data_IF_031882406634
#
_entry.id   IF_031882406634
#
_cell.length_a   1.000
_cell.length_b   1.000
_cell.length_c   1.000
_cell.angle_alpha   90.00
_cell.angle_beta   90.00
_cell.angle_gamma   90.00
#
_symmetry.space_group_name_H-M   'P 1'
#
loop_
_entity.id
_entity.type
_entity.pdbx_description
1 polymer ?
#
# COMPACT_ATOMS: atom_id res chain seq x y z
N UNK A 1 15.50 11.97 -3.33
CA UNK A 1 16.23 10.87 -3.26
C UNK A 1 17.60 10.01 -4.48
N UNK A 2 18.74 9.96 -4.26
CA UNK A 2 19.72 9.97 -5.25
C UNK A 2 19.64 8.12 -5.86
N UNK A 3 19.01 7.91 -7.23
CA UNK A 3 20.04 7.08 -7.36
C UNK A 3 21.00 6.37 -7.64
N UNK A 4 21.14 4.53 -7.25
CA UNK A 4 22.74 3.91 -7.77
C UNK A 4 22.53 4.07 -8.94
N UNK A 5 24.18 3.59 -8.79
CA UNK A 5 24.49 3.72 -10.49
C UNK A 5 23.77 2.31 -11.21
N UNK A 6 23.57 2.78 -12.93
CA UNK A 6 23.06 1.70 -13.59
C UNK A 6 24.28 0.76 -13.57
N UNK A 7 23.53 -0.77 -13.50
CA UNK A 7 24.38 -2.07 -13.68
C UNK A 7 23.11 -2.54 -14.84
N UNK A 8 24.00 -3.94 -15.65
CA UNK A 8 23.13 -4.70 -16.48
C UNK A 8 22.55 -5.89 -15.80
N UNK A 9 21.57 -6.56 -15.49
CA UNK A 9 20.90 -7.60 -15.01
C UNK A 9 20.07 -8.20 -16.58
N UNK A 10 20.55 -9.77 -16.22
CA UNK A 10 19.79 -11.11 -17.51
C UNK A 10 19.12 -11.26 -16.58
N UNK A 11 17.46 -11.69 -17.03
CA UNK A 11 16.57 -11.65 -16.14
C UNK A 11 16.03 -13.15 -16.88
N UNK A 12 15.60 -13.96 -16.28
CA UNK A 12 14.69 -15.31 -15.89
C UNK A 12 13.66 -15.18 -17.27
N UNK A 13 13.52 -16.03 -17.71
CA UNK A 13 12.65 -16.08 -19.29
C UNK A 13 10.96 -15.88 -18.85
N UNK A 14 10.76 -16.51 -17.09
CA UNK A 14 9.58 -16.33 -15.93
C UNK A 14 9.50 -14.40 -15.99
N UNK A 15 10.70 -14.11 -15.10
CA UNK A 15 10.86 -12.94 -15.02
C UNK A 15 10.27 -11.80 -16.37
N UNK A 16 11.12 -11.91 -17.40
CA UNK A 16 11.05 -10.92 -18.63
C UNK A 16 10.18 -11.25 -19.37
N UNK A 17 8.84 -12.58 -19.56
CA UNK A 17 8.02 -12.66 -20.21
C UNK A 17 6.69 -12.12 -18.94
N UNK A 18 6.85 -11.70 -17.91
CA UNK A 18 5.92 -11.56 -17.05
C UNK A 18 6.17 -9.67 -17.23
N UNK A 19 7.16 -9.25 -17.13
CA UNK A 19 7.74 -7.51 -17.66
C UNK A 19 7.10 -7.07 -18.86
N UNK A 20 7.17 -7.77 -20.04
CA UNK A 20 6.56 -7.51 -21.19
C UNK A 20 4.99 -7.63 -21.06
N UNK A 21 4.25 -8.72 -20.65
CA UNK A 21 3.02 -8.69 -20.63
C UNK A 21 2.25 -7.84 -19.86
N UNK A 22 2.98 -7.17 -18.24
CA UNK A 22 2.66 -6.37 -17.59
C UNK A 22 3.13 -4.85 -18.61
N UNK A 23 4.28 -4.34 -19.09
CA UNK A 23 4.48 -3.13 -20.03
C UNK A 23 3.20 -2.64 -20.91
N UNK A 24 2.64 -3.93 -21.64
CA UNK A 24 1.56 -3.78 -22.59
C UNK A 24 0.19 -3.61 -21.77
N UNK A 25 0.38 -4.17 -21.02
CA UNK A 25 -0.92 -4.13 -19.79
C UNK A 25 -1.19 -2.43 -19.32
N UNK A 26 -0.38 -2.27 -18.62
CA UNK A 26 0.03 -1.00 -17.97
C UNK A 26 0.45 0.32 -18.22
N UNK A 27 1.09 0.17 -19.83
CA UNK A 27 2.08 0.86 -20.17
C UNK A 27 3.40 1.37 -19.17
N UNK A 28 3.63 1.25 -18.03
CA UNK A 28 4.44 1.44 -17.56
C UNK A 28 6.12 0.59 -18.17
N UNK A 29 7.18 1.47 -18.01
CA UNK A 29 8.40 1.04 -18.23
C UNK A 29 8.63 -0.11 -17.38
N UNK A 30 9.27 -1.31 -18.36
CA UNK A 30 10.01 -2.64 -17.68
C UNK A 30 10.96 -1.72 -16.29
N UNK A 31 11.50 -0.88 -16.36
CA UNK A 31 12.01 -0.53 -15.18
C UNK A 31 11.67 0.04 -14.27
N UNK A 32 10.25 0.73 -14.41
CA UNK A 32 9.91 1.23 -13.64
C UNK A 32 8.79 -0.11 -12.92
N UNK A 33 8.18 -1.11 -14.06
CA UNK A 33 7.66 -2.25 -13.26
C UNK A 33 8.91 -3.08 -12.20
N UNK A 34 10.10 -3.11 -12.94
CA UNK A 34 10.99 -4.19 -11.98
C UNK A 34 11.32 -3.18 -10.72
N UNK A 35 11.32 -2.22 -10.74
CA UNK A 35 11.59 -1.52 -9.54
C UNK A 35 10.63 -1.44 -8.43
N UNK A 36 9.42 -1.35 -8.88
CA UNK A 36 8.43 -1.70 -7.91
C UNK A 36 8.59 -2.95 -7.22
N UNK A 37 8.64 -3.80 -8.06
CA UNK A 37 8.68 -5.50 -7.16
C UNK A 37 9.61 -5.90 -6.69
N UNK A 38 10.74 -5.25 -7.44
CA UNK A 38 12.32 -5.36 -5.96
C UNK A 38 11.87 -4.23 -5.23
N UNK A 39 11.61 -3.19 -4.81
CA UNK A 39 10.81 -2.76 -3.54
C UNK A 39 9.96 -3.30 -2.68
N UNK A 40 8.43 -3.77 -3.08
CA UNK A 40 7.87 -4.69 -2.54
C UNK A 40 8.02 -5.61 -1.96
N UNK A 41 9.37 -6.56 -2.57
CA UNK A 41 10.09 -7.64 -2.32
C UNK A 41 10.80 -7.48 -1.27
N UNK A 42 11.63 -6.44 -1.01
CA UNK A 42 12.42 -6.03 0.04
C UNK A 42 11.70 -5.58 1.03
N UNK A 43 10.54 -5.06 1.25
CA UNK A 43 9.72 -4.42 2.22
C UNK A 43 9.16 -5.43 2.63
N UNK A 44 8.65 -6.50 1.80
CA UNK A 44 8.03 -8.07 2.78
C UNK A 44 8.83 -8.51 3.51
N UNK A 45 10.46 -8.95 3.09
CA UNK A 45 11.38 -9.01 3.81
C UNK A 45 11.40 -8.84 4.77
N UNK A 46 11.40 -7.05 5.24
CA UNK A 46 12.01 -6.50 6.11
C UNK A 46 10.61 -6.55 7.18
N UNK A 47 9.85 -7.41 6.40
CA UNK A 47 8.17 -6.75 7.40
C UNK A 47 7.41 -7.92 6.91
N UNK A 48 8.07 -9.69 7.09
CA UNK A 48 7.02 -10.36 7.25
C UNK A 48 5.93 -10.21 7.82
N UNK A 49 4.65 -10.35 6.66
CA UNK A 49 3.45 -10.01 6.90
C UNK A 49 2.64 -8.72 6.76
N UNK A 50 3.79 -8.37 5.96
CA UNK A 50 3.24 -7.00 5.00
C UNK A 50 3.33 -7.28 3.49
N UNK A 51 2.08 -7.64 2.69
CA UNK A 51 1.83 -7.27 1.69
C UNK A 51 1.99 -6.17 0.66
N UNK A 52 0.81 -6.29 -0.55
CA UNK A 52 1.04 -5.17 -1.58
C UNK A 52 0.02 -5.26 -2.06
N UNK A 53 -1.25 -4.60 -2.39
CA UNK A 53 -2.00 -4.73 -3.38
C UNK A 53 -3.11 -3.49 -3.93
N UNK A 54 -3.36 -3.63 -4.62
CA UNK A 54 -3.26 -2.27 -5.51
C UNK A 54 -3.43 -2.15 -6.85
N UNK A 55 -3.85 -1.06 -8.01
CA UNK A 55 -3.39 -0.92 -9.14
C UNK A 55 -1.84 -0.39 -9.13
N UNK A 56 -0.86 -1.05 -10.40
CA UNK A 56 0.22 -0.69 -10.12
C UNK A 56 0.85 1.05 -9.75
N UNK A 57 -0.03 1.54 -10.12
CA UNK A 57 0.13 3.02 -9.59
C UNK A 57 -0.24 3.52 -8.28
N UNK A 58 -1.01 2.78 -7.64
CA UNK A 58 -1.54 2.90 -6.50
C UNK A 58 -1.41 1.47 -5.71
N UNK A 59 -0.18 1.15 -5.48
CA UNK A 59 -0.07 -0.04 -4.47
C UNK A 59 -0.14 0.55 -3.26
N UNK A 60 -0.59 -0.46 -2.35
CA UNK A 60 -0.77 0.27 -0.87
C UNK A 60 -0.50 -0.91 0.09
N UNK A 61 0.49 -0.96 1.12
CA UNK A 61 0.87 -2.09 1.81
C UNK A 61 -0.41 -2.61 3.29
N UNK A 62 -0.60 -3.41 3.13
CA UNK A 62 -1.38 -4.18 3.86
C UNK A 62 -1.14 -5.16 4.74
N UNK A 63 -1.47 -5.40 5.64
CA UNK A 63 -1.66 -6.43 6.73
C UNK A 63 -1.93 -7.54 6.35
N UNK A 64 -1.06 -8.49 6.27
CA UNK A 64 -1.55 -9.76 5.24
C UNK A 64 -2.60 -10.34 6.78
N UNK A 65 -3.42 -10.95 6.20
CA UNK A 65 -4.64 -12.21 7.42
C UNK A 65 -5.32 -11.21 7.83
N UNK A 66 -5.73 -10.12 7.00
CA UNK A 66 -6.29 -8.75 7.46
C UNK A 66 -6.90 -8.06 6.46
N UNK A 67 -8.44 -7.30 6.21
CA UNK A 67 -9.07 -7.13 5.32
C UNK A 67 -8.18 -5.45 5.76
N UNK A 68 -7.40 -4.86 6.23
CA UNK A 68 -6.74 -3.76 6.49
C UNK A 68 -6.05 -3.25 5.95
N UNK A 69 -5.68 -2.61 5.46
CA UNK A 69 -4.06 -1.17 4.85
C UNK A 69 -3.43 -1.30 5.50
N UNK A 70 -2.10 -0.87 5.95
CA UNK A 70 -1.22 -0.28 7.18
C UNK A 70 -2.01 0.93 7.41
N UNK A 71 -1.93 1.88 6.64
CA UNK A 71 -2.65 3.21 6.56
C UNK A 71 -3.93 3.24 7.77
N UNK A 72 -4.82 2.11 7.50
CA UNK A 72 -6.03 2.14 7.91
C UNK A 72 -5.98 1.53 10.00
N UNK A 73 -4.98 0.69 10.06
CA UNK A 73 -4.57 0.26 11.28
C UNK A 73 -4.06 1.51 12.16
N UNK A 74 -3.21 1.92 11.40
CA UNK A 74 -2.42 3.11 11.94
C UNK A 74 -3.59 4.66 12.59
N UNK A 75 -4.60 4.27 11.56
CA UNK A 75 -5.30 5.91 12.07
C UNK A 75 -6.63 5.11 13.31
N UNK A 76 -6.53 3.83 12.92
CA UNK A 76 -7.05 3.31 14.17
C UNK A 76 -6.45 3.20 15.91
N UNK A 77 -5.62 3.13 15.45
CA UNK A 77 -4.74 3.24 16.69
C UNK A 77 -5.24 4.65 17.21
N UNK A 78 -4.41 5.09 16.21
CA UNK A 78 -4.42 6.99 16.45
C UNK A 78 -5.97 7.89 17.37
N UNK A 79 -7.18 7.18 16.79
CA UNK A 79 -7.98 6.98 17.20
C UNK A 79 -8.64 6.61 18.52
N UNK A 80 -8.28 5.35 18.27
CA UNK A 80 -9.10 4.48 19.41
C UNK A 80 -8.23 3.80 20.26
N UNK A 81 -7.02 3.81 19.74
CA UNK A 81 -6.01 2.84 20.99
C UNK A 81 -5.67 1.85 20.87
N UNK A 82 -4.76 0.77 21.08
CA UNK A 82 -4.34 -0.47 20.76
C UNK A 82 -5.60 -1.26 21.39
N UNK A 83 -6.02 -1.08 22.74
CA UNK A 83 -7.04 -2.07 23.02
C UNK A 83 -8.35 -2.05 22.40
N UNK A 84 -8.74 -1.20 22.02
CA UNK A 84 -9.95 -0.78 21.48
C UNK A 84 -9.89 -1.03 19.78
N UNK A 85 -8.78 -0.97 19.15
CA UNK A 85 -8.35 -1.91 17.96
C UNK A 85 -8.31 -3.21 17.65
N UNK A 86 -7.80 -3.66 18.76
CA UNK A 86 -7.55 -5.42 19.40
C UNK A 86 -8.93 -5.94 18.96
N UNK A 87 -9.87 -5.44 19.92
CA UNK A 87 -11.27 -5.99 20.53
C UNK A 87 -12.20 -5.94 19.46
N UNK A 88 -12.16 -4.61 18.50
CA UNK A 88 -12.81 -4.36 17.66
C UNK A 88 -13.21 -4.49 16.27
N UNK A 89 -12.02 -4.82 15.86
CA UNK A 89 -11.21 -5.09 14.83
C UNK A 89 -10.77 -6.96 14.51
N UNK A 90 -10.77 -7.34 13.95
CA UNK A 90 -10.33 -8.65 13.67
C UNK A 90 -8.65 -8.67 13.44
N UNK A 91 -7.70 -7.91 14.28
CA UNK A 91 -6.19 -8.04 13.98
C UNK A 91 -5.82 -8.13 15.21
N UNK A 92 -5.07 -9.04 14.76
CA UNK A 92 -4.08 -9.62 16.35
C UNK A 92 -2.99 -8.07 17.17
N UNK A 93 -2.64 -8.60 17.93
CA UNK A 93 -1.79 -7.24 18.99
C UNK A 93 0.08 -7.31 18.00
N UNK A 94 0.56 -8.54 17.40
CA UNK A 94 1.30 -8.83 16.39
C UNK A 94 1.29 -8.02 14.90
N UNK A 95 0.39 -7.96 14.53
CA UNK A 95 -0.50 -7.54 13.07
C UNK A 95 -0.44 -6.14 13.77
N UNK A 96 -0.90 -5.36 14.20
CA UNK A 96 -0.68 -4.15 15.07
C UNK A 96 0.50 -3.50 15.21
N UNK A 97 1.23 -4.23 16.10
CA UNK A 97 2.91 -3.82 16.28
C UNK A 97 3.48 -3.63 14.96
N UNK A 98 3.26 -5.04 13.90
CA UNK A 98 3.69 -4.74 12.67
C UNK A 98 3.53 -3.80 12.04
N UNK A 99 2.20 -3.67 11.63
CA UNK A 99 1.69 -2.32 10.95
C UNK A 99 2.41 -0.80 11.54
N UNK A 100 2.59 -0.77 12.49
CA UNK A 100 3.21 0.90 13.76
C UNK A 100 4.14 0.65 13.41
N UNK A 101 5.44 -0.61 13.26
CA UNK A 101 6.73 -0.80 12.97
C UNK A 101 6.91 -0.34 11.27
N UNK A 102 6.02 -0.80 10.47
CA UNK A 102 6.25 -0.32 9.00
C UNK A 102 5.70 1.45 9.11
N UNK A 103 4.91 1.39 10.23
CA UNK A 103 4.49 3.08 9.41
C UNK A 103 5.69 4.10 9.86
N UNK A 104 6.66 3.75 10.92
CA UNK A 104 7.70 3.84 11.35
C UNK A 104 9.06 4.20 10.97
N UNK A 105 9.03 3.32 9.68
CA UNK A 105 10.41 2.99 9.24
C UNK A 105 9.53 3.97 7.68
N UNK A 106 8.23 4.00 7.40
CA UNK A 106 7.98 4.49 5.97
C UNK A 106 7.01 5.76 6.14
N UNK A 107 7.11 6.73 7.41
CA UNK A 107 6.13 7.46 7.78
C UNK A 107 5.27 8.29 6.75
N UNK A 108 6.22 9.12 5.55
CA UNK A 108 5.77 9.07 4.17
C UNK A 108 4.58 8.82 3.46
N UNK A 109 4.95 7.32 3.58
CA UNK A 109 4.02 6.54 2.13
C UNK A 109 2.36 6.68 3.51
N UNK A 110 2.65 6.36 4.66
CA UNK A 110 1.52 6.16 5.22
C UNK A 110 0.89 7.76 5.40
N UNK A 111 1.37 8.74 5.73
CA UNK A 111 1.32 9.87 5.98
C UNK A 111 0.32 9.99 4.64
N UNK A 112 0.78 10.04 3.77
CA UNK A 112 0.30 10.65 2.60
C UNK A 112 -0.96 9.81 2.41
N UNK A 113 -1.16 8.33 2.50
CA UNK A 113 -2.31 7.66 2.42
C UNK A 113 -3.07 8.32 3.00
N UNK A 114 -3.07 8.55 4.26
CA UNK A 114 -4.02 9.25 5.57
C UNK A 114 -4.69 10.71 5.38
N UNK A 115 -3.89 11.42 4.56
CA UNK A 115 -3.97 12.68 3.99
C UNK A 115 -5.17 12.66 2.79
N UNK A 116 -4.97 11.52 1.88
CA UNK A 116 -5.67 11.25 0.63
C UNK A 116 -6.90 10.70 1.28
N UNK A 117 -7.19 10.00 1.96
CA UNK A 117 -8.25 9.43 2.79
C UNK A 117 -8.97 10.30 3.77
N UNK A 118 -8.50 11.55 4.18
CA UNK A 118 -9.00 12.04 4.55
C UNK A 118 -9.73 13.56 4.13
N UNK A 119 -9.82 13.51 2.40
CA UNK A 119 -10.49 14.53 2.06
C UNK A 119 -12.05 14.72 1.79
N UNK A 120 -12.68 15.21 1.86
CA UNK A 120 -14.09 15.61 1.73
C UNK A 120 -14.55 15.18 0.49
N UNK A 121 -15.94 14.21 0.75
CA UNK A 121 -16.75 13.52 -0.33
C UNK A 121 -17.12 15.02 -2.03
N UNK A 122 -16.91 16.04 -1.46
CA UNK A 122 -17.45 17.29 -2.28
C UNK A 122 -16.07 17.14 -3.25
N UNK A 123 -14.35 17.15 -2.28
CA UNK A 123 -13.18 16.77 -2.93
C UNK A 123 -12.92 15.92 -4.04
N UNK A 124 -13.30 14.55 -3.80
CA UNK A 124 -13.33 13.73 -4.74
C UNK A 124 -14.34 13.91 -5.89
N UNK A 125 -15.68 14.56 -5.57
CA UNK A 125 -15.99 14.76 -7.06
C UNK A 125 -15.71 15.78 -7.68
N UNK A 126 -15.11 16.65 -7.49
CA UNK A 126 -14.05 17.85 -8.60
C UNK A 126 -12.93 16.67 -8.95
N UNK A 127 -12.62 15.72 -8.13
CA UNK A 127 -11.18 15.20 -9.00
C UNK A 127 -11.80 14.06 -9.98
N UNK A 128 -13.14 13.44 -9.57
CA UNK A 128 -13.50 12.73 -10.41
C UNK A 128 -14.67 12.55 -10.00
N UNK A 129 -15.76 13.37 -10.93
CA UNK A 129 -17.28 13.55 -11.50
C UNK A 129 -17.77 12.36 -11.40
N UNK A 130 -17.36 11.41 -11.83
CA UNK A 130 -18.28 10.36 -12.05
C UNK A 130 -18.15 9.38 -11.39
N UNK A 131 -17.06 9.63 -9.82
CA UNK A 131 -17.41 8.89 -8.85
C UNK A 131 -18.26 9.33 -8.06
N UNK A 132 -19.60 8.64 -7.95
CA UNK A 132 -20.46 8.79 -6.78
C UNK A 132 -19.67 8.47 -5.31
N UNK A 133 -20.06 9.15 -4.77
CA UNK A 133 -19.59 8.47 -3.37
C UNK A 133 -20.47 7.94 -2.24
N UNK A 134 -20.87 6.30 -2.00
CA UNK A 134 -21.82 6.27 -1.37
C UNK A 134 -21.88 6.55 -0.28
N UNK A 135 -23.83 6.92 0.15
CA UNK A 135 -24.47 6.92 1.23
C UNK A 135 -23.26 6.50 2.20
N UNK A 136 -23.47 7.55 3.52
CA UNK A 136 -22.77 6.55 4.88
C UNK A 136 -23.65 5.53 5.22
N UNK A 137 -23.32 4.38 5.92
CA UNK A 137 -24.10 3.09 6.07
C UNK A 137 -24.94 3.81 7.35
N UNK A 138 -26.16 3.93 7.74
CA UNK A 138 -26.40 3.60 8.63
C UNK A 138 -26.43 2.69 9.75
N UNK A 139 -25.75 2.28 10.88
CA UNK A 139 -25.67 1.50 11.84
C UNK A 139 -24.78 1.35 12.41
#
# INVERSE_FOLDING_TARGET
>A
MSKSKPFTIRLSEEVGSWLERENRRTRLPKSALLEILAEESIRTRRFPGIGFRGPEHARRAWVIGTALDVWELVELYEGKGAERVLSEHNASERQLDLALSYYETYPREIDEALEENAREPEEWHEISPSVIPSPPKSG
#
